data_IF_631766377872
#
_entry.id   IF_631766377872
#
_cell.length_a   1.000
_cell.length_b   1.000
_cell.length_c   1.000
_cell.angle_alpha   90.00
_cell.angle_beta   90.00
_cell.angle_gamma   90.00
#
_symmetry.space_group_name_H-M   'P 1'
#
loop_
_entity.id
_entity.type
_entity.pdbx_description
1 polymer ?
#
# COMPACT_ATOMS: atom_id res chain seq x y z
N UNK A 1 -17.61 29.93 -25.03
CA UNK A 1 -17.73 29.81 -23.76
C UNK A 1 -16.96 28.14 -23.52
N UNK A 2 -16.24 28.24 -23.42
CA UNK A 2 -15.20 26.79 -23.62
C UNK A 2 -15.45 25.83 -22.25
N UNK A 3 -15.71 24.15 -22.66
CA UNK A 3 -15.67 23.62 -21.87
C UNK A 3 -15.12 23.08 -20.57
N UNK A 4 -14.62 23.45 -19.36
CA UNK A 4 -14.46 23.37 -18.17
C UNK A 4 -14.00 22.10 -18.04
N UNK A 5 -14.09 21.07 -19.09
CA UNK A 5 -13.26 19.75 -18.28
C UNK A 5 -11.92 19.60 -18.30
N UNK A 6 -11.22 20.17 -17.69
CA UNK A 6 -9.59 19.96 -18.09
C UNK A 6 -9.27 18.99 -16.61
N UNK A 7 -9.22 17.84 -17.02
CA UNK A 7 -8.24 16.51 -16.42
C UNK A 7 -8.13 16.49 -15.12
N UNK A 8 -9.32 15.49 -14.39
CA UNK A 8 -8.50 14.98 -13.51
C UNK A 8 -7.56 14.95 -13.19
N UNK A 9 -6.62 15.29 -13.17
CA UNK A 9 -5.20 14.73 -12.57
C UNK A 9 -5.31 13.85 -11.35
N UNK A 10 -5.12 12.78 -11.47
CA UNK A 10 -4.87 10.97 -10.86
C UNK A 10 -4.93 11.80 -9.16
N UNK A 11 -5.92 11.62 -8.61
CA UNK A 11 -6.12 12.28 -7.12
C UNK A 11 -5.45 11.22 -6.83
N UNK A 12 -4.21 11.56 -6.11
CA UNK A 12 -3.09 10.72 -5.34
C UNK A 12 -3.78 10.11 -4.28
N UNK A 13 -4.19 8.60 -4.67
CA UNK A 13 -4.91 7.37 -4.27
C UNK A 13 -4.57 7.21 -2.67
N UNK A 14 -3.45 8.12 -2.41
CA UNK A 14 -3.29 8.15 -0.83
C UNK A 14 -3.45 9.17 0.00
N UNK A 15 -4.12 10.44 -0.26
CA UNK A 15 -4.52 11.13 -0.14
C UNK A 15 -5.44 11.16 1.53
N UNK A 16 -5.09 11.34 2.68
CA UNK A 16 -5.31 10.92 3.89
C UNK A 16 -4.91 9.58 4.05
N UNK A 17 -3.79 8.78 4.05
CA UNK A 17 -3.13 7.96 4.32
C UNK A 17 -2.16 8.35 4.56
N UNK A 18 -1.60 7.78 6.33
CA UNK A 18 -0.40 7.84 7.20
C UNK A 18 0.40 7.13 6.21
N UNK A 19 1.50 7.27 5.99
CA UNK A 19 2.86 6.68 5.17
C UNK A 19 3.69 5.98 6.39
N UNK A 20 3.84 4.80 6.53
CA UNK A 20 4.51 3.78 7.28
C UNK A 20 5.98 3.24 6.62
N UNK A 21 6.17 2.96 5.38
CA UNK A 21 7.13 2.41 4.67
C UNK A 21 7.67 2.82 3.49
N UNK A 22 8.31 3.02 2.68
CA UNK A 22 8.36 3.04 1.15
C UNK A 22 9.53 1.99 0.62
N UNK A 23 9.14 0.59 -0.37
CA UNK A 23 9.89 -0.23 -0.49
C UNK A 23 10.80 -0.44 -1.83
N UNK A 24 11.68 0.92 -1.64
CA UNK A 24 11.71 1.24 -3.49
C UNK A 24 13.31 0.00 -3.97
N UNK A 25 13.33 -0.23 -5.09
CA UNK A 25 14.60 -1.20 -5.53
C UNK A 25 15.46 0.16 -6.54
N UNK A 26 16.41 -0.64 -6.77
CA UNK A 26 17.40 0.60 -7.90
C UNK A 26 16.80 0.79 -9.50
N UNK A 27 14.84 0.43 -9.29
CA UNK A 27 14.08 0.64 -10.62
C UNK A 27 13.75 2.17 -10.44
N UNK A 28 13.27 2.69 -11.57
CA UNK A 28 12.64 3.71 -11.62
C UNK A 28 10.85 3.27 -11.73
N UNK A 29 10.00 2.18 -11.62
CA UNK A 29 9.14 1.58 -11.63
C UNK A 29 7.95 1.31 -11.09
N UNK A 30 8.33 2.26 -9.86
CA UNK A 30 7.39 2.96 -8.74
C UNK A 30 8.01 1.91 -7.99
N UNK A 31 7.39 1.84 -6.24
CA UNK A 31 7.46 1.46 -5.21
C UNK A 31 6.66 1.17 -4.37
N UNK A 32 6.63 -0.30 -3.82
CA UNK A 32 5.34 -0.55 -3.31
C UNK A 32 5.31 0.17 -1.92
N UNK A 33 4.61 0.48 -1.29
CA UNK A 33 4.42 1.71 0.00
C UNK A 33 3.37 1.17 1.39
N UNK A 34 3.25 1.09 2.01
CA UNK A 34 2.61 0.58 3.33
C UNK A 34 2.05 2.21 4.07
N UNK A 35 0.59 2.18 4.34
CA UNK A 35 0.15 3.32 4.98
C UNK A 35 -0.92 2.60 6.26
N UNK A 36 -1.26 3.58 6.70
CA UNK A 36 -2.12 3.23 7.76
C UNK A 36 -3.42 4.33 7.54
N UNK A 37 -4.81 3.81 7.20
CA UNK A 37 -6.07 4.74 6.78
C UNK A 37 -6.56 5.08 8.30
N UNK A 38 -6.54 6.28 9.06
CA UNK A 38 -7.31 6.32 10.14
C UNK A 38 -8.55 6.70 9.97
N UNK A 39 -9.24 7.16 8.56
CA UNK A 39 -10.64 7.25 8.75
C UNK A 39 -11.42 5.94 8.38
N UNK A 40 -10.46 4.62 7.46
CA UNK A 40 -11.11 3.32 7.66
C UNK A 40 -11.38 2.58 8.56
N UNK A 41 -12.68 1.71 8.50
CA UNK A 41 -13.18 0.65 9.35
C UNK A 41 -12.26 -0.20 9.86
N UNK A 42 -12.09 -1.01 10.84
CA UNK A 42 -10.88 -1.72 11.79
C UNK A 42 -10.65 -3.03 10.67
N UNK A 43 -11.10 -3.44 9.98
CA UNK A 43 -10.84 -4.63 9.07
C UNK A 43 -10.14 -4.25 7.59
N UNK A 44 -9.80 -2.96 7.67
CA UNK A 44 -9.40 -2.09 6.31
C UNK A 44 -8.23 -0.99 6.43
N UNK A 45 -7.82 -1.18 7.86
CA UNK A 45 -7.07 0.37 8.02
C UNK A 45 -5.37 -0.08 7.90
N UNK A 46 -4.83 -1.18 7.43
CA UNK A 46 -3.94 -1.01 7.14
C UNK A 46 -3.48 -1.28 5.54
N UNK A 47 -2.73 -0.66 4.65
CA UNK A 47 -3.03 0.06 3.29
C UNK A 47 -1.62 -0.81 2.62
N UNK A 48 -1.14 -1.70 1.60
CA UNK A 48 0.07 -2.15 0.89
C UNK A 48 -1.05 -1.64 -0.45
N UNK A 49 0.34 -1.00 -0.93
CA UNK A 49 0.53 -0.93 -2.87
C UNK A 49 1.24 -1.85 -3.20
N UNK A 50 1.47 -1.96 -4.50
CA UNK A 50 2.41 -1.95 -5.16
C UNK A 50 2.86 -1.21 -6.03
N UNK A 51 3.86 -1.62 -6.88
CA UNK A 51 4.46 -1.09 -8.38
C UNK A 51 3.55 -0.97 -9.32
N UNK A 52 2.76 -1.98 -9.33
CA UNK A 52 1.45 -1.68 -10.31
C UNK A 52 0.23 -1.01 -10.16
N UNK A 53 0.20 -0.41 -9.11
CA UNK A 53 -1.30 0.07 -8.46
C UNK A 53 -2.07 -0.81 -8.32
N UNK A 54 -1.69 -2.45 -7.90
CA UNK A 54 -2.73 -3.08 -6.70
C UNK A 54 -2.43 -2.77 -5.59
N UNK A 55 -3.72 -2.83 -4.83
CA UNK A 55 -4.20 -2.73 -3.44
C UNK A 55 -4.48 -3.49 -2.41
N UNK A 56 -3.65 -3.81 -1.08
CA UNK A 56 -4.31 -4.56 -0.87
C UNK A 56 -4.91 -3.98 0.67
N UNK A 57 -5.57 -3.98 1.28
CA UNK A 57 -6.60 -3.62 2.25
C UNK A 57 -6.51 -4.36 3.50
N UNK A 58 -5.91 -4.55 4.87
CA UNK A 58 -6.52 -5.48 6.21
C UNK A 58 -6.80 -4.69 7.45
N UNK A 59 -6.95 -5.93 8.37
CA UNK A 59 -7.05 -5.12 9.89
C UNK A 59 -5.38 -5.17 10.20
N UNK A 60 -5.24 -4.96 11.21
CA UNK A 60 -4.42 -4.19 12.15
C UNK A 60 -3.87 -5.94 12.88
N UNK A 61 -4.33 -6.88 13.43
CA UNK A 61 -4.35 -8.12 13.33
C UNK A 61 -3.89 -8.99 12.56
N UNK A 62 -4.87 -8.91 11.09
CA UNK A 62 -3.83 -9.54 10.31
C UNK A 62 -2.95 -9.15 9.79
N UNK A 63 -2.63 -7.79 9.44
CA UNK A 63 -0.80 -7.30 9.64
C UNK A 63 0.01 -8.19 10.47
N UNK A 64 -0.70 -7.90 11.67
CA UNK A 64 0.30 -8.06 12.84
C UNK A 64 0.18 -10.03 12.85
N UNK A 65 -0.26 -10.51 12.19
CA UNK A 65 -0.01 -11.82 11.88
C UNK A 65 0.94 -12.30 10.58
N UNK A 66 0.65 -11.17 9.75
CA UNK A 66 1.87 -11.58 8.62
C UNK A 66 3.11 -11.14 9.16
N UNK A 67 3.15 -10.30 10.07
CA UNK A 67 4.78 -9.61 10.27
C UNK A 67 5.10 -10.89 11.39
N UNK A 68 4.32 -11.34 12.37
CA UNK A 68 5.16 -12.57 12.90
C UNK A 68 5.61 -13.86 12.11
N UNK A 69 4.79 -14.08 11.04
CA UNK A 69 5.25 -15.39 9.65
C UNK A 69 6.12 -14.79 9.57
N UNK A 70 6.51 -13.67 8.76
CA UNK A 70 7.91 -13.00 8.10
C UNK A 70 8.55 -13.21 8.70
N UNK A 71 8.71 -12.54 10.50
CA UNK A 71 9.79 -12.44 11.46
C UNK A 71 10.51 -13.59 11.58
N UNK A 72 9.56 -15.10 11.88
CA UNK A 72 9.95 -16.59 11.50
C UNK A 72 10.42 -16.62 10.51
N UNK A 73 10.87 -16.72 9.20
CA UNK A 73 11.18 -16.81 8.34
C UNK A 73 10.49 -17.65 7.44
N UNK A 74 8.91 -17.41 7.34
CA UNK A 74 8.15 -18.29 6.89
C UNK A 74 7.67 -18.18 5.88
N UNK A 75 7.96 -16.58 5.17
CA UNK A 75 7.63 -15.98 4.24
C UNK A 75 8.93 -15.89 3.03
N UNK A 76 10.53 -16.19 3.46
CA UNK A 76 11.34 -15.96 2.54
C UNK A 76 11.15 -17.02 1.61
N UNK A 77 10.60 -18.09 1.44
CA UNK A 77 10.34 -19.02 0.41
C UNK A 77 9.28 -17.91 -0.98
N UNK A 78 8.69 -17.35 -0.77
CA UNK A 78 7.79 -16.35 -1.57
C UNK A 78 8.34 -15.17 -1.80
N UNK A 79 9.92 -15.53 -1.41
CA UNK A 79 10.89 -13.75 -1.64
C UNK A 79 12.04 -14.40 -2.67
N UNK A 80 11.97 -15.72 -2.93
CA UNK A 80 13.42 -15.99 -3.52
C UNK A 80 13.21 -16.73 -4.75
N UNK A 81 12.16 -16.62 -5.02
CA UNK A 81 11.58 -17.13 -6.45
C UNK A 81 11.41 -16.17 -7.87
#
# INVERSE_FOLDING_TARGET
MANLWRKATAMDSTAGLEPLATFCGNCNCGCPQLFVDPSAPAERRVVLTDDFGQRVQMSADQFASLLEEAKAGKLDGAAAS
#
